data_IF_019899883623
#
_entry.id   IF_019899883623
#
_cell.length_a   1.000
_cell.length_b   1.000
_cell.length_c   1.000
_cell.angle_alpha   90.00
_cell.angle_beta   90.00
_cell.angle_gamma   90.00
#
_symmetry.space_group_name_H-M   'P 1'
#
loop_
_entity.id
_entity.type
_entity.pdbx_description
1 polymer ?
#
# COMPACT_ATOMS: atom_id res chain seq x y z
N UNK A 1 -8.90 5.36 1.40
CA UNK A 1 -8.37 6.00 1.35
C UNK A 1 -6.91 5.72 1.61
N UNK A 2 -5.82 6.21 0.74
CA UNK A 2 -4.55 5.22 0.68
C UNK A 2 -4.00 6.71 1.65
N UNK A 3 -3.14 6.30 3.06
CA UNK A 3 -2.35 7.51 3.71
C UNK A 3 -1.04 7.09 3.29
N UNK A 4 -0.03 8.14 2.79
CA UNK A 4 1.19 8.03 2.83
C UNK A 4 2.04 9.44 3.56
N UNK A 5 3.22 8.22 4.88
CA UNK A 5 4.28 9.63 5.10
C UNK A 5 5.48 8.73 4.51
N UNK A 6 6.03 9.90 3.30
CA UNK A 6 7.24 9.53 3.11
C UNK A 6 7.95 10.63 4.21
N UNK A 7 9.58 9.93 4.00
CA UNK A 7 10.40 11.02 5.16
C UNK A 7 11.56 10.26 3.52
N UNK A 8 12.27 11.67 3.06
CA UNK A 8 13.18 11.66 1.97
C UNK A 8 14.62 10.66 2.93
N UNK A 9 15.33 9.59 2.28
CA UNK A 9 15.87 9.03 2.75
C UNK A 9 16.02 7.78 3.73
N UNK A 10 14.95 7.17 3.95
CA UNK A 10 14.19 6.52 4.66
C UNK A 10 12.93 5.38 4.29
N UNK A 11 12.86 4.07 4.73
CA UNK A 11 11.97 3.45 4.04
C UNK A 11 10.23 4.42 4.32
N UNK A 12 9.87 4.32 2.96
CA UNK A 12 8.56 5.01 2.98
C UNK A 12 7.25 4.12 3.82
N UNK A 13 6.41 4.71 4.51
CA UNK A 13 5.29 3.87 5.47
C UNK A 13 3.93 4.45 4.17
N UNK A 14 3.20 3.37 3.62
CA UNK A 14 2.49 3.57 3.02
C UNK A 14 1.17 2.46 4.15
N UNK A 15 -0.21 2.91 4.24
CA UNK A 15 -1.09 2.75 4.76
C UNK A 15 -2.65 2.35 3.77
N UNK A 16 -2.52 1.27 3.58
CA UNK A 16 -3.76 1.07 2.65
C UNK A 16 -4.70 0.91 3.55
N UNK A 17 -6.14 1.18 3.06
CA UNK A 17 -7.39 0.97 3.94
C UNK A 17 -8.17 0.16 2.70
N UNK A 18 -8.56 -1.03 3.34
CA UNK A 18 -9.54 -2.38 2.93
C UNK A 18 -10.98 -2.10 3.52
N UNK A 19 -12.22 -1.81 2.72
CA UNK A 19 -13.50 -1.89 3.40
C UNK A 19 -13.92 -3.60 2.76
N UNK A 20 -14.62 -4.10 3.45
CA UNK A 20 -15.10 -5.17 3.12
C UNK A 20 -17.24 -4.76 3.81
N UNK A 21 -18.14 -4.69 2.23
CA UNK A 21 -19.18 -4.59 2.09
C UNK A 21 -19.76 -5.83 2.35
N UNK A 22 -19.43 -7.02 1.88
CA UNK A 22 -20.09 -8.00 2.40
C UNK A 22 -20.51 -8.16 3.53
N UNK A 23 -21.11 -9.79 3.57
CA UNK A 23 -22.19 -10.19 5.03
C UNK A 23 -21.19 -11.37 5.87
N UNK A 24 -20.17 -11.62 5.05
CA UNK A 24 -19.23 -12.58 5.25
C UNK A 24 -17.82 -12.45 5.56
N UNK A 25 -16.97 -12.61 6.54
CA UNK A 25 -15.20 -11.98 6.31
C UNK A 25 -14.78 -12.46 4.77
N UNK A 26 -13.55 -11.22 4.59
CA UNK A 26 -13.08 -11.71 3.25
C UNK A 26 -11.36 -11.87 3.71
N UNK A 27 -10.70 -13.02 3.28
CA UNK A 27 -9.24 -12.84 3.54
C UNK A 27 -8.22 -12.86 2.10
N UNK A 28 -8.03 -11.82 2.46
CA UNK A 28 -6.80 -11.17 1.49
C UNK A 28 -5.36 -12.12 1.86
N UNK A 29 -4.88 -12.65 0.64
CA UNK A 29 -3.72 -13.64 0.69
C UNK A 29 -2.96 -13.36 -0.22
N UNK A 30 -1.44 -13.65 -0.37
CA UNK A 30 -0.78 -13.81 -1.42
C UNK A 30 -0.17 -12.47 -1.79
N UNK A 31 -0.11 -11.25 -0.81
CA UNK A 31 0.06 -9.54 -0.95
C UNK A 31 1.80 -10.05 -1.02
N UNK A 32 2.53 -10.66 -1.04
CA UNK A 32 3.66 -10.22 -0.76
C UNK A 32 4.62 -11.06 -1.77
N UNK A 33 3.50 -11.95 -2.52
CA UNK A 33 4.01 -12.91 -3.08
C UNK A 33 3.88 -11.87 -5.26
N UNK A 34 4.65 -12.34 -5.86
CA UNK A 34 4.79 -12.11 -7.23
C UNK A 34 4.68 -10.82 -7.71
N UNK A 35 4.70 -9.32 -6.92
CA UNK A 35 4.51 -7.80 -7.15
C UNK A 35 3.36 -7.26 -7.20
N UNK A 36 2.37 -8.68 -6.67
CA UNK A 36 0.84 -8.30 -5.97
C UNK A 36 0.41 -6.68 -5.44
N UNK A 37 1.61 -6.45 -4.52
CA UNK A 37 1.83 -5.42 -4.00
C UNK A 37 3.53 -4.14 -4.25
N UNK A 38 2.96 -3.07 -5.05
CA UNK A 38 4.51 -2.89 -6.25
C UNK A 38 4.01 -0.81 -5.86
N UNK A 39 4.92 -0.71 -5.11
CA UNK A 39 5.30 0.87 -5.31
C UNK A 39 5.81 1.39 -6.15
N UNK A 40 5.46 2.25 -7.10
CA UNK A 40 6.53 3.07 -8.16
C UNK A 40 6.76 4.66 -7.81
N UNK A 41 7.80 4.88 -7.66
CA UNK A 41 8.35 6.45 -7.78
C UNK A 41 7.92 7.17 -8.75
N UNK A 42 8.32 8.60 -8.53
CA UNK A 42 7.56 9.18 -9.53
C UNK A 42 8.52 9.42 -11.27
N UNK A 43 9.48 8.78 -11.31
CA UNK A 43 9.76 8.31 -12.35
C UNK A 43 9.43 7.16 -13.18
N UNK A 44 8.25 6.58 -12.44
CA UNK A 44 8.03 5.33 -12.92
C UNK A 44 8.25 4.10 -12.77
N UNK A 45 9.75 3.86 -11.83
CA UNK A 45 10.42 2.76 -11.46
C UNK A 45 9.85 2.07 -10.26
N UNK A 46 10.29 0.68 -10.04
CA UNK A 46 9.08 0.12 -8.84
C UNK A 46 9.80 -0.36 -7.54
N UNK A 47 9.80 0.46 -6.90
CA UNK A 47 10.61 0.31 -5.19
C UNK A 47 10.76 -1.14 -4.72
N UNK A 48 11.33 -1.22 -3.96
CA UNK A 48 11.71 -2.10 -3.61
C UNK A 48 11.13 -2.94 -2.31
N UNK A 49 10.11 -3.69 -2.46
CA UNK A 49 8.86 -4.14 -0.84
C UNK A 49 10.08 -4.45 0.07
N UNK A 50 10.07 -3.47 0.78
CA UNK A 50 10.88 -3.98 2.40
C UNK A 50 9.88 -4.59 3.66
N UNK A 51 8.50 -4.30 3.94
CA UNK A 51 8.03 -5.14 4.57
C UNK A 51 6.11 -4.97 4.03
N UNK A 52 5.56 -6.42 3.72
CA UNK A 52 4.48 -6.29 3.16
C UNK A 52 4.22 -7.41 4.11
N UNK A 53 2.84 -7.36 4.48
CA UNK A 53 1.72 -8.23 5.49
C UNK A 53 1.39 -9.39 4.21
N UNK A 54 1.56 -10.31 4.34
CA UNK A 54 1.12 -11.79 2.89
C UNK A 54 -0.48 -11.75 3.44
N UNK A 55 -0.74 -12.08 4.37
CA UNK A 55 -2.10 -12.34 4.52
C UNK A 55 -2.85 -11.48 5.48
N UNK A 56 -4.36 -11.52 5.86
CA UNK A 56 -5.18 -10.80 6.90
C UNK A 56 -6.54 -11.32 6.36
N UNK A 57 -7.50 -10.92 7.49
CA UNK A 57 -9.28 -11.02 7.59
C UNK A 57 -9.84 -10.00 7.34
N UNK A 58 -10.44 -9.36 6.77
CA UNK A 58 -11.30 -8.22 6.56
C UNK A 58 -12.92 -8.83 7.35
N UNK A 59 -13.12 -8.09 8.32
CA UNK A 59 -14.64 -8.89 9.65
C UNK A 59 -15.18 -8.53 8.13
N UNK A 60 -16.54 -8.62 8.28
CA UNK A 60 -17.92 -8.72 7.24
C UNK A 60 -18.35 -6.98 7.93
N UNK A 61 -18.74 -6.30 6.56
CA UNK A 61 -18.95 -4.68 6.92
C UNK A 61 -17.77 -4.03 7.76
N UNK A 62 -17.08 -4.58 7.80
CA UNK A 62 -15.59 -3.72 8.89
C UNK A 62 -14.39 -3.25 7.66
N UNK A 63 -13.86 -1.96 8.16
CA UNK A 63 -12.50 -1.59 7.82
C UNK A 63 -11.39 -1.64 8.13
N UNK A 64 -10.61 -1.88 7.70
CA UNK A 64 -9.32 -2.37 7.91
C UNK A 64 -7.99 -1.58 7.51
N UNK A 65 -6.98 -1.24 8.31
CA UNK A 65 -5.90 -0.25 7.55
C UNK A 65 -4.89 -1.15 7.91
N UNK A 66 -3.69 -1.36 6.87
CA UNK A 66 -2.60 -2.11 6.85
C UNK A 66 -1.82 -1.30 6.12
N UNK A 67 -0.29 -1.71 7.11
CA UNK A 67 0.78 -0.84 6.88
C UNK A 67 1.91 -2.08 5.76
N UNK A 68 2.56 -1.16 4.92
CA UNK A 68 3.37 -1.51 4.09
C UNK A 68 4.43 -0.71 3.99
N UNK A 69 5.88 -1.04 3.69
CA UNK A 69 6.99 -0.35 4.06
C UNK A 69 7.90 -0.50 1.91
N UNK A 70 8.16 0.19 1.91
CA UNK A 70 8.66 0.03 0.20
C UNK A 70 10.39 1.24 0.27
N UNK A 71 11.02 0.92 -0.35
CA UNK A 71 12.37 1.50 -0.99
C UNK A 71 12.48 2.31 -2.02
N UNK A 72 12.25 3.22 -1.95
CA UNK A 72 12.50 4.52 -3.13
C UNK A 72 13.79 4.80 -3.10
N UNK A 73 14.48 4.71 -2.74
CA UNK A 73 15.68 5.21 -2.25
C UNK A 73 15.29 6.49 -2.20
N UNK A 74 15.89 7.99 -2.76
CA UNK A 74 15.86 8.91 -2.39
C UNK A 74 14.90 9.55 -3.09
N UNK A 75 13.88 9.01 -3.46
CA UNK A 75 12.88 9.47 -4.20
C UNK A 75 11.17 8.91 -3.53
N UNK A 76 10.37 9.74 -4.07
CA UNK A 76 8.65 9.33 -3.68
C UNK A 76 8.59 8.37 -4.10
N UNK A 77 7.13 7.72 -2.98
CA UNK A 77 6.32 7.18 -3.63
C UNK A 77 5.06 7.61 -4.52
N UNK A 78 4.87 7.76 -5.40
CA UNK A 78 3.75 8.04 -6.42
C UNK A 78 2.88 7.46 -6.70
N UNK A 79 2.87 6.22 -6.67
CA UNK A 79 1.93 5.27 -7.31
C UNK A 79 2.25 4.17 -6.56
N UNK A 80 0.93 3.15 -5.66
CA UNK A 80 0.83 1.81 -5.02
C UNK A 80 -0.30 1.11 -6.08
N UNK A 81 0.18 -0.21 -6.76
CA UNK A 81 -0.39 -1.45 -7.59
C UNK A 81 -0.38 -1.79 -6.76
N UNK A 82 -1.61 -2.40 -6.40
CA UNK A 82 -2.22 -3.75 -5.68
C UNK A 82 -3.00 -4.56 -6.54
N UNK A 83 -2.80 -5.75 -6.61
CA UNK A 83 -3.35 -6.87 -7.85
C UNK A 83 -3.33 -5.80 -9.49
N UNK A 84 -4.57 -5.76 -9.49
CA UNK A 84 -4.76 -4.72 -11.26
C UNK A 84 -5.26 -3.74 -10.77
N UNK A 85 -5.57 -3.46 -9.72
CA UNK A 85 -5.52 -1.81 -9.13
C UNK A 85 -4.40 -0.88 -8.85
N UNK A 86 -4.76 0.28 -9.23
CA UNK A 86 -3.66 1.17 -9.05
C UNK A 86 -4.41 2.72 -8.22
N UNK A 87 -3.45 2.67 -7.17
CA UNK A 87 -4.13 4.38 -6.15
C UNK A 87 -2.72 4.77 -6.25
N UNK A 88 -3.22 6.13 -6.98
CA UNK A 88 -2.03 7.61 -6.66
C UNK A 88 -1.71 7.77 -5.31
N UNK A 89 -0.63 8.09 -4.82
CA UNK A 89 0.08 8.94 -3.65
C UNK A 89 -0.53 10.41 -3.30
N UNK A 90 -1.73 9.99 -2.43
CA UNK A 90 -2.09 11.34 -2.10
C UNK A 90 -1.46 11.95 -1.15
N UNK A 91 -0.14 12.98 -1.54
CA UNK A 91 0.37 13.91 -0.53
C UNK A 91 -0.75 14.33 0.29
N UNK A 92 -0.93 14.54 1.19
CA UNK A 92 -1.66 15.19 2.23
C UNK A 92 -0.93 16.66 2.37
N UNK A 93 -0.92 17.91 1.34
CA UNK A 93 -0.74 18.71 1.57
C UNK A 93 -1.06 19.85 2.79
N UNK A 94 -0.18 19.37 3.75
CA UNK A 94 0.52 20.52 5.04
C UNK A 94 -0.44 22.33 4.51
N UNK A 95 -1.57 22.19 4.50
CA UNK A 95 -2.43 23.63 4.95
C UNK A 95 -1.57 24.47 6.21
#
# INVERSE_FOLDING_TARGET
MLHLDSVPGASSAVTLGFSNAADAPVRVTGLAMGGHVTALDDDGYACKTVSAINEFTVPAKAKLKVDFAFDCGNKRIAMVRLFDAQYPSETRGTM
#
